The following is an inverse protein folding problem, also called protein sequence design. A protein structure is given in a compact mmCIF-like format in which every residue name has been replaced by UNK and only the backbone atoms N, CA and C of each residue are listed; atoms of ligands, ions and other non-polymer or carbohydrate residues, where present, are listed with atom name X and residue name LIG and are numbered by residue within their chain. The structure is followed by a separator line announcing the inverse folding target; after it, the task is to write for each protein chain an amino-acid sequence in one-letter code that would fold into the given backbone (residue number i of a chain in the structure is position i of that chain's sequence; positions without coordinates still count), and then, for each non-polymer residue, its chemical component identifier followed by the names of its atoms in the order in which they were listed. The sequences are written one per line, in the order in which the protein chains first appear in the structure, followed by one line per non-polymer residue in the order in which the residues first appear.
data_IF_587187696381
#
_entry.id   IF_587187696381
#
_cell.length_a   1.000
_cell.length_b   1.000
_cell.length_c   1.000
_cell.angle_alpha   90.00
_cell.angle_beta   90.00
_cell.angle_gamma   90.00
#
_symmetry.space_group_name_H-M   'P 1'
#
loop_
_entity.id
_entity.type
_entity.pdbx_description
1 polymer ?
#
# COMPACT_ATOMS: atom_id res chain seq x y z
N UNK A 1 -10.74 -22.33 1.29
CA UNK A 1 -9.65 -21.64 1.16
C UNK A 1 -9.16 -20.21 2.67
N UNK A 2 -10.39 -20.14 3.44
CA UNK A 2 -9.79 -19.38 4.75
C UNK A 2 -9.64 -20.57 5.60
N UNK A 3 -10.07 -21.36 5.73
CA UNK A 3 -10.17 -22.58 6.76
C UNK A 3 -8.92 -23.62 6.73
N UNK A 4 -8.32 -23.07 5.28
CA UNK A 4 -7.18 -24.02 5.03
C UNK A 4 -5.93 -23.32 5.47
N UNK A 5 -6.29 -21.36 4.87
CA UNK A 5 -5.21 -20.68 5.93
C UNK A 5 -5.41 -20.86 7.11
N UNK A 6 -5.78 -20.84 7.97
CA UNK A 6 -6.17 -21.33 9.63
C UNK A 6 -5.63 -22.73 10.19
N UNK A 7 -5.54 -23.65 9.07
CA UNK A 7 -5.17 -24.76 9.52
C UNK A 7 -3.37 -24.83 9.60
N UNK A 8 -2.64 -24.01 8.67
CA UNK A 8 -1.07 -23.54 8.67
C UNK A 8 -1.00 -22.57 9.96
N UNK A 9 -1.64 -22.50 10.70
CA UNK A 9 -1.28 -20.82 11.41
C UNK A 9 0.07 -21.52 12.17
N UNK A 10 0.04 -22.41 12.77
CA UNK A 10 1.18 -23.00 13.22
C UNK A 10 2.26 -23.40 12.44
N UNK A 11 2.02 -23.17 11.02
CA UNK A 11 3.12 -23.10 10.51
C UNK A 11 4.41 -22.59 10.79
N UNK A 12 5.87 -23.26 11.11
CA UNK A 12 7.21 -22.31 11.66
C UNK A 12 8.27 -21.80 9.91
N UNK A 13 7.12 -23.06 8.74
CA UNK A 13 8.31 -22.29 7.53
C UNK A 13 7.79 -20.77 7.40
N UNK A 14 8.85 -20.43 6.62
CA UNK A 14 8.84 -18.87 5.79
C UNK A 14 8.28 -18.59 5.08
N UNK A 15 8.24 -19.92 3.83
CA UNK A 15 7.88 -19.79 2.36
C UNK A 15 6.16 -19.71 2.73
N UNK A 16 5.83 -20.64 3.15
CA UNK A 16 4.13 -21.45 3.33
C UNK A 16 3.81 -20.02 3.96
N UNK A 17 4.52 -19.81 4.91
CA UNK A 17 4.12 -18.33 5.89
C UNK A 17 3.68 -17.05 5.00
N UNK A 18 4.58 -16.58 4.02
CA UNK A 18 4.76 -15.49 3.50
C UNK A 18 3.58 -15.83 2.08
N UNK A 19 3.41 -17.24 1.87
CA UNK A 19 2.48 -17.51 0.72
C UNK A 19 1.00 -17.01 1.55
N UNK A 20 1.15 -18.10 2.69
CA UNK A 20 -0.34 -17.49 3.47
C UNK A 20 -0.44 -16.08 3.43
N UNK A 21 -0.04 -15.09 4.30
CA UNK A 21 0.20 -13.99 4.33
C UNK A 21 0.02 -12.90 3.14
N UNK A 22 0.45 -13.23 1.63
CA UNK A 22 0.35 -12.38 0.58
C UNK A 22 -1.35 -13.03 0.12
N UNK A 23 -1.43 -14.10 0.05
CA UNK A 23 -2.94 -14.62 -0.34
C UNK A 23 -4.06 -14.03 0.37
N UNK A 24 -3.88 -13.81 1.92
CA UNK A 24 -4.81 -13.01 2.47
C UNK A 24 -4.57 -11.28 2.47
N UNK A 25 -3.72 -10.70 2.16
CA UNK A 25 -3.54 -9.57 2.08
C UNK A 25 -4.17 -9.57 0.37
N UNK A 26 -4.09 -10.45 -0.31
CA UNK A 26 -4.87 -10.24 -1.77
C UNK A 26 -6.08 -10.09 -1.55
N UNK A 27 -6.76 -10.87 -0.86
CA UNK A 27 -8.16 -11.37 -0.69
C UNK A 27 -8.69 -10.21 -0.47
N UNK A 28 -8.18 -9.62 0.64
CA UNK A 28 -8.41 -8.54 1.23
C UNK A 28 -8.78 -7.16 0.55
N UNK A 29 -7.36 -6.63 -0.39
CA UNK A 29 -7.55 -5.97 -1.47
C UNK A 29 -9.04 -6.60 -2.10
N UNK A 30 -9.52 -7.69 -2.85
CA UNK A 30 -10.29 -8.04 -3.83
C UNK A 30 -11.57 -7.87 -2.75
N UNK A 31 -11.65 -8.33 -1.83
CA UNK A 31 -13.01 -7.83 -0.69
C UNK A 31 -12.97 -6.15 -0.27
N UNK A 32 -12.30 -5.56 -0.63
CA UNK A 32 -12.28 -4.63 -0.04
C UNK A 32 -13.59 -3.28 0.61
N UNK A 33 -14.80 -3.61 -0.18
CA UNK A 33 -15.98 -3.34 0.52
C UNK A 33 -16.32 -4.10 1.82
N UNK A 34 -15.94 -5.05 1.92
CA UNK A 34 -16.25 -6.08 3.05
C UNK A 34 -15.04 -6.65 3.71
N UNK A 35 -14.32 -6.21 3.93
CA UNK A 35 -12.69 -6.55 4.37
C UNK A 35 -12.73 -7.63 5.71
N UNK A 36 -13.88 -7.27 6.50
CA UNK A 36 -13.70 -7.57 7.83
C UNK A 36 -13.37 -9.27 8.06
N UNK A 37 -14.15 -10.42 7.38
CA UNK A 37 -14.28 -11.91 7.42
C UNK A 37 -12.50 -12.12 7.14
N UNK A 38 -11.64 -11.01 6.17
CA UNK A 38 -10.07 -11.56 6.14
C UNK A 38 -9.40 -10.84 7.16
N UNK A 39 -9.85 -9.56 7.39
CA UNK A 39 -9.08 -9.02 8.77
C UNK A 39 -8.84 -9.61 9.64
N UNK A 40 -10.07 -10.72 10.04
CA UNK A 40 -10.22 -11.63 11.35
C UNK A 40 -9.12 -12.45 11.31
N UNK A 41 -8.98 -13.41 10.37
CA UNK A 41 -8.46 -14.23 9.94
C UNK A 41 -6.55 -13.71 10.04
N UNK A 42 -6.62 -12.74 9.37
CA UNK A 42 -4.96 -11.84 9.23
C UNK A 42 -4.92 -11.67 10.67
N UNK A 43 -5.83 -11.10 11.58
CA UNK A 43 -5.60 -10.73 13.42
C UNK A 43 -5.22 -12.23 13.89
N UNK A 44 -6.18 -13.19 13.49
CA UNK A 44 -5.71 -14.47 14.42
C UNK A 44 -3.95 -15.03 13.59
N UNK A 45 -3.70 -14.54 12.69
CA UNK A 45 -2.12 -15.27 12.14
C UNK A 45 -1.26 -14.65 12.57
N UNK A 46 -1.87 -12.83 12.83
CA UNK A 46 -0.71 -11.71 13.31
C UNK A 46 -0.49 -12.01 15.44
N UNK A 47 -1.45 -11.82 15.77
CA UNK A 47 -1.34 -11.77 17.32
C UNK A 47 -0.62 -12.74 18.38
N UNK A 48 -0.25 -14.00 18.01
CA UNK A 48 0.54 -14.64 18.89
C UNK A 48 1.80 -14.52 18.32
N UNK A 49 2.17 -13.61 16.94
CA UNK A 49 3.67 -14.08 16.23
C UNK A 49 4.34 -12.50 16.63
N UNK A 50 3.82 -11.54 16.84
CA UNK A 50 4.12 -9.72 16.71
C UNK A 50 5.07 -9.28 17.64
N UNK A 51 5.20 -10.65 19.08
CA UNK A 51 6.04 -10.24 20.26
C UNK A 51 6.97 -11.07 20.10
N UNK A 52 7.63 -10.27 19.43
CA UNK A 52 9.63 -10.35 19.41
C UNK A 52 9.74 -9.35 19.45
N UNK A 53 11.53 -9.40 19.85
CA UNK A 53 12.26 -8.27 20.27
C UNK A 53 12.76 -7.37 18.63
N UNK A 54 12.74 -6.22 18.48
CA UNK A 54 12.35 -5.51 17.74
C UNK A 54 13.94 -5.30 17.52
N UNK A 55 14.57 -5.06 18.56
CA UNK A 55 16.33 -4.54 18.44
C UNK A 55 17.28 -5.49 18.66
N UNK A 56 16.72 -6.79 18.56
CA UNK A 56 17.62 -7.98 18.17
C UNK A 56 17.95 -8.13 16.73
N UNK A 57 19.46 -8.22 16.70
CA UNK A 57 20.37 -8.82 15.61
C UNK A 57 19.95 -10.01 15.58
N UNK A 58 18.70 -10.28 14.45
CA UNK A 58 18.30 -11.51 14.05
C UNK A 58 18.74 -12.07 12.64
N UNK A 59 19.14 -13.16 12.35
CA UNK A 59 19.31 -13.51 10.99
C UNK A 59 18.29 -12.91 10.12
N UNK A 60 18.67 -12.41 8.69
CA UNK A 60 17.87 -12.16 7.79
C UNK A 60 16.72 -12.46 7.50
N UNK A 61 16.56 -14.24 7.42
CA UNK A 61 15.64 -15.11 6.64
C UNK A 61 14.25 -14.91 7.90
N UNK A 62 14.59 -14.59 9.62
CA UNK A 62 13.71 -14.39 10.53
C UNK A 62 13.20 -12.45 10.46
N UNK A 63 14.19 -12.15 10.10
CA UNK A 63 13.60 -10.63 9.84
C UNK A 63 12.78 -10.50 8.79
N UNK A 64 12.85 -10.92 8.02
CA UNK A 64 12.27 -11.43 6.77
C UNK A 64 10.40 -11.82 7.00
N UNK A 65 10.36 -12.57 7.56
CA UNK A 65 9.17 -13.52 8.23
C UNK A 65 8.73 -12.52 8.97
N UNK A 66 9.51 -11.85 10.42
CA UNK A 66 8.71 -10.80 11.18
C UNK A 66 8.25 -9.41 10.11
N UNK A 67 8.84 -8.87 9.15
CA UNK A 67 8.64 -8.00 8.31
C UNK A 67 7.10 -8.24 7.62
N UNK A 68 6.52 -9.59 7.09
CA UNK A 68 5.81 -10.01 6.17
C UNK A 68 4.47 -9.80 7.82
N UNK A 69 4.81 -10.43 8.59
CA UNK A 69 3.98 -10.32 9.95
C UNK A 69 3.58 -8.89 10.57
N UNK A 70 4.33 -7.68 10.17
CA UNK A 70 4.21 -6.51 10.08
C UNK A 70 3.03 -5.98 9.17
N UNK A 71 3.70 -6.16 7.80
CA UNK A 71 3.06 -5.64 6.88
C UNK A 71 1.32 -6.21 7.10
N UNK A 72 1.03 -7.53 7.21
CA UNK A 72 -0.22 -8.07 7.61
C UNK A 72 -0.94 -6.82 8.91
N UNK A 73 -0.37 -6.69 9.99
CA UNK A 73 -0.43 -5.78 11.02
C UNK A 73 -1.21 -4.64 10.72
N UNK A 74 -0.17 -3.98 9.61
CA UNK A 74 -0.54 -2.82 9.06
C UNK A 74 -1.99 -2.43 8.34
N UNK A 75 -1.82 -3.35 7.04
CA UNK A 75 -2.98 -3.48 6.52
C UNK A 75 -4.50 -3.59 7.43
N UNK A 76 -4.29 -4.41 8.32
CA UNK A 76 -5.83 -3.88 8.94
C UNK A 76 -5.96 -2.72 10.02
N UNK A 77 -4.52 -2.26 9.99
CA UNK A 77 -4.57 -1.25 10.99
C UNK A 77 -4.25 -1.71 12.94
N UNK A 78 -3.93 -2.74 12.77
CA UNK A 78 -3.42 -3.52 13.88
C UNK A 78 -2.32 -2.55 14.67
N UNK A 79 -2.68 -2.56 15.72
CA UNK A 79 -1.60 -1.16 16.20
C UNK A 79 -0.14 -2.02 16.93
N UNK A 80 0.81 -2.17 16.47
CA UNK A 80 2.27 -2.36 17.01
C UNK A 80 2.65 -1.36 17.95
N UNK A 81 3.57 -2.23 18.73
CA UNK A 81 3.95 -1.63 19.59
C UNK A 81 5.77 -1.34 19.32
N UNK A 82 6.33 -1.40 17.49
CA UNK A 82 7.73 -1.26 17.71
C UNK A 82 8.11 0.42 18.10
N UNK A 83 9.53 0.05 18.98
CA UNK A 83 10.25 0.83 19.63
C UNK A 83 11.64 1.49 18.92
N UNK A 84 11.57 3.28 19.50
CA UNK A 84 12.60 3.93 18.82
C UNK A 84 13.52 3.07 18.52
N UNK A 85 14.14 2.56 19.36
CA UNK A 85 15.77 1.35 19.17
C UNK A 85 15.74 0.34 18.08
N UNK A 86 14.60 0.39 17.52
CA UNK A 86 14.39 -1.15 16.28
C UNK A 86 15.43 -1.25 15.76
N UNK A 87 15.20 -2.48 14.65
CA UNK A 87 16.50 -2.63 13.91
C UNK A 87 15.90 -1.95 12.66
N UNK A 88 16.84 -1.16 11.93
CA UNK A 88 16.78 -1.43 10.37
C UNK A 88 15.42 -1.62 9.40
N UNK A 89 15.64 -3.17 9.59
CA UNK A 89 14.64 -3.95 8.98
C UNK A 89 12.73 -3.63 9.21
N UNK A 90 13.22 -2.51 10.26
CA UNK A 90 11.39 -2.36 10.97
C UNK A 90 11.12 -1.05 10.47
N UNK A 91 12.40 -0.09 9.80
CA UNK A 91 12.24 1.53 9.60
C UNK A 91 10.78 1.68 9.23
N UNK A 92 10.43 1.15 8.16
CA UNK A 92 9.33 1.58 7.44
C UNK A 92 7.88 1.17 8.26
N UNK A 93 8.25 0.16 9.13
CA UNK A 93 6.78 -0.67 9.81
C UNK A 93 6.74 0.68 11.22
N UNK A 94 7.97 1.13 11.33
CA UNK A 94 7.95 2.10 12.57
C UNK A 94 7.57 3.39 12.34
N UNK A 95 7.76 4.22 11.25
CA UNK A 95 7.73 5.29 10.20
C UNK A 95 6.16 5.28 9.80
N UNK A 96 5.35 4.18 9.56
CA UNK A 96 3.94 4.16 9.60
C UNK A 96 3.41 4.12 10.88
N UNK A 97 3.62 3.23 11.94
CA UNK A 97 3.38 3.26 13.12
C UNK A 97 2.93 5.00 13.41
N UNK A 98 4.53 5.67 13.57
CA UNK A 98 4.68 6.94 14.12
C UNK A 98 3.89 8.01 13.62
N UNK A 99 3.82 7.62 12.23
CA UNK A 99 3.09 8.75 11.24
C UNK A 99 1.21 8.61 11.49
N UNK A 100 1.15 7.35 11.56
CA UNK A 100 -0.64 7.13 11.94
C UNK A 100 -0.83 7.43 13.19
N UNK A 101 0.08 7.58 14.48
CA UNK A 101 -0.31 7.52 16.11
C UNK A 101 -0.26 9.23 16.07
N UNK A 102 0.62 9.80 15.49
CA UNK A 102 0.57 11.56 15.36
C UNK A 102 0.04 12.48 14.40
N UNK A 103 -0.12 11.73 13.42
CA UNK A 103 -0.55 12.90 11.89
C UNK A 103 0.05 13.97 11.51
N UNK A 104 1.31 13.87 12.15
CA UNK A 104 2.12 14.82 11.77
C UNK A 104 2.66 14.76 10.68
N UNK A 105 2.29 15.39 9.35
CA UNK A 105 2.85 15.55 7.87
C UNK A 105 3.98 16.29 8.06
N UNK A 106 4.20 17.42 8.56
CA UNK A 106 4.99 18.65 8.11
C UNK A 106 6.55 17.68 9.23
N UNK A 107 6.22 17.00 10.42
CA UNK A 107 7.28 15.88 10.86
C UNK A 107 7.78 15.07 9.71
N UNK A 108 6.73 14.78 9.26
CA UNK A 108 7.65 13.38 8.38
C UNK A 108 8.10 13.73 7.04
N UNK A 109 7.75 15.33 6.49
CA UNK A 109 8.35 15.98 5.67
C UNK A 109 9.76 17.01 5.85
N UNK A 110 9.68 17.20 6.76
CA UNK A 110 11.53 17.94 7.51
C UNK A 110 12.32 16.41 7.46
N UNK A 111 11.58 15.59 8.04
CA UNK A 111 12.90 14.28 8.11
C UNK A 111 12.58 14.43 6.14
N UNK A 112 11.93 13.83 5.56
CA UNK A 112 12.12 13.81 4.30
C UNK A 112 13.00 14.70 3.98
N UNK A 113 12.88 15.69 3.72
CA UNK A 113 13.88 16.89 3.04
C UNK A 113 15.54 17.19 3.66
N UNK A 114 15.28 16.75 4.77
CA UNK A 114 16.49 16.58 5.41
C UNK A 114 17.72 16.41 4.52
N UNK A 115 18.72 16.90 4.51
CA UNK A 115 20.00 16.46 3.36
C UNK A 115 20.56 15.70 3.99
N UNK A 116 20.74 15.33 5.25
CA UNK A 116 21.29 13.68 6.00
C UNK A 116 20.35 12.49 5.96
N UNK A 117 19.06 12.74 5.56
CA UNK A 117 17.96 11.36 5.65
C UNK A 117 18.55 10.97 4.38
N UNK A 118 19.10 9.82 4.90
CA UNK A 118 19.58 8.28 3.45
C UNK A 118 18.29 8.36 2.47
N UNK A 119 18.69 7.72 1.45
CA UNK A 119 17.81 7.46 0.08
C UNK A 119 17.00 6.30 0.63
N UNK A 120 17.42 5.50 1.11
CA UNK A 120 16.59 4.48 1.65
C UNK A 120 15.45 4.87 2.65
N UNK A 121 15.84 5.42 3.75
CA UNK A 121 15.03 6.09 4.43
C UNK A 121 13.96 6.99 3.85
N UNK A 122 14.41 8.22 2.78
CA UNK A 122 13.54 8.84 2.04
C UNK A 122 12.45 7.84 1.23
N UNK A 123 12.31 6.60 0.30
CA UNK A 123 11.84 6.17 0.21
C UNK A 123 10.39 5.61 1.46
N UNK A 124 11.34 5.24 2.39
CA UNK A 124 10.49 4.57 3.80
C UNK A 124 9.53 5.65 4.02
N UNK A 125 9.92 6.89 3.88
CA UNK A 125 8.73 7.90 4.50
C UNK A 125 7.83 8.21 3.71
N UNK A 126 8.45 7.97 1.77
CA UNK A 126 7.14 7.92 0.70
C UNK A 126 6.15 7.15 1.21
N UNK A 127 6.80 5.52 1.71
CA UNK A 127 5.70 4.53 1.93
C UNK A 127 4.83 5.50 2.95
N UNK A 128 5.53 5.71 4.03
CA UNK A 128 4.53 5.72 5.52
C UNK A 128 3.81 7.22 5.09
N UNK A 129 3.60 8.06 4.49
CA UNK A 129 3.00 9.12 4.16
C UNK A 129 1.62 8.51 3.41
N UNK A 130 1.75 7.72 2.16
CA UNK A 130 0.68 6.83 1.90
C UNK A 130 -0.27 5.86 2.61
N UNK A 131 0.64 5.70 3.83
CA UNK A 131 -0.16 5.19 4.82
C UNK A 131 -1.21 5.61 5.84
N UNK A 132 -1.02 6.86 5.86
CA UNK A 132 -1.79 8.21 7.01
C UNK A 132 -3.85 7.20 7.02
N UNK A 133 -3.62 7.58 8.32
CA UNK A 133 -5.50 7.01 8.61
C UNK A 133 -6.05 8.46 8.72
N UNK A 134 -5.38 9.83 8.53
CA UNK A 134 -6.15 10.81 8.55
C UNK A 134 -6.45 11.35 7.14
N UNK A 135 -7.55 11.49 6.50
CA UNK A 135 -7.95 12.24 5.00
C UNK A 135 -6.98 13.26 4.69
N UNK A 136 -6.94 14.49 5.34
CA UNK A 136 -6.48 15.59 5.01
C UNK A 136 -4.69 15.28 4.72
N UNK A 137 -4.41 14.67 5.60
CA UNK A 137 -3.30 13.99 5.50
C UNK A 137 -2.97 13.40 4.16
N UNK A 138 -3.99 12.54 3.73
CA UNK A 138 -3.62 11.74 2.85
C UNK A 138 -3.35 12.54 1.26
N UNK A 139 -5.08 13.58 1.19
CA UNK A 139 -4.82 14.55 0.10
C UNK A 139 -3.68 15.40 0.18
N UNK A 140 -2.89 15.27 1.37
CA UNK A 140 -1.74 15.88 0.97
C UNK A 140 -0.36 15.10 0.40
N UNK A 141 -0.97 13.78 0.99
CA UNK A 141 0.06 12.67 0.20
C UNK A 141 0.03 12.30 -1.18
N UNK A 142 -1.18 12.70 -1.97
CA UNK A 142 -1.72 12.68 -3.15
C UNK A 142 -0.88 13.61 -3.68
N UNK A 143 -1.23 14.49 -3.46
CA UNK A 143 -0.63 16.08 -4.11
C UNK A 143 0.82 15.92 -4.37
N UNK A 144 1.40 15.42 -3.59
CA UNK A 144 3.23 15.09 -3.97
C UNK A 144 3.33 14.38 -4.79
N UNK A 145 2.33 13.44 -5.27
CA UNK A 145 2.21 12.55 -6.76
C UNK A 145 2.87 13.67 -7.94
N UNK A 146 1.99 14.26 -7.90
CA UNK A 146 1.61 15.02 -9.36
C UNK A 146 2.69 16.89 -9.04
N UNK A 147 2.53 17.24 -7.87
CA UNK A 147 3.57 18.60 -7.93
C UNK A 147 5.12 18.27 -8.35
N UNK A 148 5.24 19.07 -9.27
CA UNK A 148 6.87 19.34 -9.61
C UNK A 148 6.82 20.51 -8.73
N UNK A 149 9.02 19.91 -8.28
CA UNK A 149 9.24 21.28 -7.61
C UNK A 149 9.47 22.16 -8.59
N UNK A 150 8.79 23.10 -8.68
CA UNK A 150 9.31 24.30 -9.48
C UNK A 150 9.47 25.74 -8.45
N UNK A 151 9.36 25.43 -7.20
CA UNK A 151 9.83 26.51 -6.48
C UNK A 151 10.37 26.20 -5.27
N UNK A 152 11.77 27.01 -5.04
CA UNK A 152 12.84 26.32 -4.10
C UNK A 152 11.88 26.49 -2.52
N UNK A 153 10.57 26.45 -1.95
CA UNK A 153 9.91 26.08 -1.42
C UNK A 153 8.54 25.65 -1.40
N UNK A 154 8.39 24.94 -2.76
CA UNK A 154 7.84 23.59 -3.12
C UNK A 154 7.89 22.13 -2.47
N UNK A 155 6.68 21.87 -1.16
CA UNK A 155 6.70 20.74 -0.75
C UNK A 155 6.61 19.69 -1.97
N UNK A 156 7.46 19.13 -2.08
CA UNK A 156 7.78 18.00 -3.45
C UNK A 156 8.80 16.93 -2.95
N UNK A 157 8.15 15.45 -3.69
CA UNK A 157 9.15 14.44 -3.60
C UNK A 157 10.07 14.10 -4.84
N UNK A 158 10.77 13.81 -3.97
CA UNK A 158 11.87 13.26 -5.92
C UNK A 158 10.92 12.41 -7.06
N UNK A 159 11.66 12.06 -7.72
CA UNK A 159 10.83 11.29 -8.96
C UNK A 159 11.31 9.35 -8.80
N UNK A 160 12.33 9.28 -7.51
CA UNK A 160 12.54 8.11 -7.58
C UNK A 160 11.61 7.26 -6.13
N UNK A 161 10.93 8.44 -5.23
CA UNK A 161 10.56 8.09 -5.01
C UNK A 161 8.54 8.06 -4.67
N UNK A 162 8.28 8.79 -5.87
CA UNK A 162 7.13 9.16 -6.20
C UNK A 162 6.13 7.50 -6.68
N UNK A 163 7.09 6.51 -6.99
CA UNK A 163 6.63 5.42 -7.70
C UNK A 163 5.74 4.70 -5.56
N UNK A 164 7.29 4.41 -4.79
CA UNK A 164 6.82 3.83 -3.51
C UNK A 164 5.31 4.57 -2.99
N UNK A 165 5.54 5.97 -3.01
CA UNK A 165 4.40 7.27 -2.40
C UNK A 165 2.74 6.77 -2.96
N UNK A 166 2.88 6.51 -4.42
CA UNK A 166 1.09 6.37 -5.48
C UNK A 166 1.25 4.42 -5.23
N UNK A 167 2.30 3.77 -5.24
CA UNK A 167 1.67 2.47 -4.34
C UNK A 167 1.49 2.49 -3.29
N UNK A 168 1.50 3.26 -2.17
CA UNK A 168 1.35 2.98 -0.96
C UNK A 168 -0.15 4.04 -0.90
N UNK A 169 0.15 5.11 -1.11
CA UNK A 169 -1.48 5.69 -1.58
C UNK A 169 -2.79 4.50 -2.02
N UNK A 170 -2.19 4.32 -3.37
CA UNK A 170 -2.81 3.11 -3.71
C UNK A 170 -3.41 1.72 -2.62
N UNK A 171 -2.55 1.21 -1.78
CA UNK A 171 -2.52 0.27 -1.27
C UNK A 171 -3.32 0.80 0.06
N UNK A 172 -3.65 1.99 0.45
CA UNK A 172 -3.99 2.42 1.30
C UNK A 172 -6.03 1.97 1.29
N UNK A 173 -6.77 0.77 1.76
CA UNK A 173 -7.82 0.18 1.55
C UNK A 173 -8.94 1.28 2.39
N UNK A 174 -8.70 1.87 3.21
CA UNK A 174 -9.31 2.96 3.77
C UNK A 174 -9.85 4.27 3.11
N UNK A 175 -9.22 4.54 1.82
CA UNK A 175 -8.88 5.65 1.06
C UNK A 175 -8.97 5.61 -0.45
N UNK A 176 -9.55 4.49 -0.49
CA UNK A 176 -9.19 3.83 -2.18
C UNK A 176 -10.33 4.90 -2.95
N UNK A 177 -11.48 5.01 -2.81
CA UNK A 177 -12.64 6.10 -3.17
C UNK A 177 -11.83 7.38 -3.78
N UNK A 178 -10.86 7.48 -2.54
CA UNK A 178 -10.48 8.84 -2.83
C UNK A 178 -9.17 8.88 -4.02
N UNK A 179 -8.63 7.68 -3.74
CA UNK A 179 -7.67 7.84 -4.54
C UNK A 179 -8.08 7.45 -6.02
N UNK A 180 -8.85 6.81 -6.34
CA UNK A 180 -9.75 6.70 -7.64
C UNK A 180 -10.36 7.78 -8.07
N UNK A 181 -10.77 8.71 -7.28
CA UNK A 181 -11.48 9.85 -7.33
C UNK A 181 -10.01 11.08 -8.27
N UNK A 182 -9.30 11.47 -7.10
CA UNK A 182 -7.87 11.72 -7.21
C UNK A 182 -7.33 10.98 -8.99
N UNK A 183 -6.88 10.08 -8.86
CA UNK A 183 -6.58 9.48 -10.26
C UNK A 183 -7.22 9.41 -11.71
N UNK A 184 -8.70 9.59 -11.67
CA UNK A 184 -9.85 10.04 -12.63
C UNK A 184 -9.45 11.13 -12.58
N UNK A 185 -9.45 12.43 -11.71
CA UNK A 185 -9.06 13.93 -12.11
C UNK A 185 -7.43 14.11 -12.66
N UNK A 186 -6.72 13.76 -12.55
CA UNK A 186 -5.47 13.89 -12.57
C UNK A 186 -4.23 12.85 -13.49
N UNK A 187 -5.02 12.06 -14.11
CA UNK A 187 -4.65 11.19 -14.68
C UNK A 187 -3.48 11.46 -15.68
N UNK A 188 -3.78 12.70 -16.23
CA UNK A 188 -2.25 12.80 -17.09
C UNK A 188 -1.37 13.70 -16.16
N UNK A 189 -1.46 14.09 -15.50
CA UNK A 189 -0.43 14.75 -14.37
C UNK A 189 0.60 13.61 -14.03
N UNK A 190 -0.40 12.83 -13.31
CA UNK A 190 0.05 11.40 -12.67
C UNK A 190 1.11 10.37 -13.76
N UNK A 191 0.13 10.26 -15.09
CA UNK A 191 0.98 9.66 -16.17
C UNK A 191 2.32 10.13 -16.72
N UNK A 192 2.54 11.81 -16.57
CA UNK A 192 3.73 12.75 -16.49
C UNK A 192 4.53 12.08 -15.45
N UNK A 193 3.85 12.37 -14.10
CA UNK A 193 4.63 12.47 -13.50
C UNK A 193 5.72 11.21 -12.60
N UNK A 194 4.88 9.43 -13.16
CA UNK A 194 5.91 8.40 -13.01
C UNK A 194 6.46 7.81 -13.95
N UNK A 195 7.54 7.41 -14.04
CA UNK A 195 8.04 6.91 -15.09
C UNK A 195 7.01 5.59 -15.67
N UNK A 196 7.26 5.61 -17.26
CA UNK A 196 5.83 4.79 -18.15
C UNK A 196 5.84 2.94 -17.20
N UNK A 197 7.04 2.83 -16.81
CA UNK A 197 6.99 0.99 -16.39
C UNK A 197 6.42 1.13 -14.91
N UNK A 198 6.67 1.78 -14.06
CA UNK A 198 5.64 2.33 -12.85
C UNK A 198 4.30 2.90 -12.94
N UNK A 199 4.01 3.72 -14.04
CA UNK A 199 2.56 4.06 -14.43
C UNK A 199 1.89 2.93 -14.91
N UNK A 200 2.56 2.23 -15.30
CA UNK A 200 1.72 0.52 -15.74
C UNK A 200 1.01 -0.55 -14.74
N UNK A 201 2.35 -0.64 -14.13
CA UNK A 201 2.51 -1.38 -12.94
C UNK A 201 1.02 -0.73 -11.77
N UNK A 202 1.12 0.97 -11.92
CA UNK A 202 0.00 1.14 -10.47
C UNK A 202 -1.15 1.52 -11.42
N UNK A 203 -1.50 1.86 -12.69
CA UNK A 203 -2.74 1.27 -13.40
C UNK A 203 -2.91 -0.34 -13.48
N UNK A 204 -2.51 -1.22 -13.57
CA UNK A 204 -2.97 -2.58 -13.63
C UNK A 204 -3.02 -3.15 -12.35
N UNK A 205 -2.53 -2.51 -11.02
CA UNK A 205 -2.54 -2.80 -10.02
C UNK A 205 -4.22 -2.27 -9.51
N UNK A 206 -4.17 -0.48 -9.42
CA UNK A 206 -5.51 -0.06 -9.26
C UNK A 206 -6.40 -0.34 -9.79
N UNK A 207 -6.64 -1.02 -11.14
CA UNK A 207 -7.86 -1.48 -12.11
C UNK A 207 -8.06 -2.68 -11.65
N UNK A 208 -7.35 -4.07 -11.61
CA UNK A 208 -7.44 -4.83 -10.69
C UNK A 208 -8.62 -5.02 -9.28
N UNK A 209 -8.96 -4.29 -8.71
CA UNK A 209 -9.69 -4.00 -8.20
C UNK A 209 -10.43 -2.66 -7.79
N UNK A 210 -10.97 -1.53 -9.04
CA UNK A 210 -11.48 -0.55 -9.17
C UNK A 210 -12.87 -1.82 -8.92
N UNK A 211 -14.64 -1.37 -8.30
CA UNK A 211 -15.43 -1.73 -8.44
C UNK A 211 -16.52 -1.67 -9.74
N UNK A 212 -16.14 -0.76 -10.34
CA UNK A 212 -17.44 -0.14 -11.14
C UNK A 212 -16.30 0.25 -12.64
N UNK A 213 -15.85 -0.92 -12.82
CA UNK A 213 -14.95 -1.12 -14.18
C UNK A 213 -15.44 -0.20 -15.58
N UNK A 214 -16.64 -0.49 -15.82
CA UNK A 214 -17.05 0.64 -17.19
C UNK A 214 -17.34 1.96 -16.64
N UNK A 215 -17.50 2.51 -15.46
CA UNK A 215 -16.89 3.89 -15.36
C UNK A 215 -15.89 4.12 -15.45
N UNK A 216 -14.77 3.31 -14.86
CA UNK A 216 -13.27 3.72 -15.46
C UNK A 216 -12.96 3.38 -16.63
N UNK A 217 -13.11 3.27 -17.56
CA UNK A 217 -13.11 2.99 -18.69
C UNK A 217 -13.78 3.79 -19.69
N UNK A 218 -14.89 4.34 -19.07
CA UNK A 218 -15.33 5.41 -19.79
C UNK A 218 -14.75 6.96 -19.96
N UNK A 219 -14.65 7.13 -18.41
CA UNK A 219 -13.43 8.33 -17.69
C UNK A 219 -12.07 8.40 -18.07
N UNK A 220 -11.45 7.07 -18.60
CA UNK A 220 -10.60 7.24 -19.24
C UNK A 220 -10.01 7.09 -20.96
N UNK A 221 -11.21 6.64 -21.10
CA UNK A 221 -11.48 6.34 -22.77
C UNK A 221 -10.63 7.26 -23.87
N UNK A 222 -10.61 8.47 -23.67
CA UNK A 222 -10.14 9.40 -24.11
C UNK A 222 -8.60 9.93 -24.06
N UNK A 223 -8.22 9.30 -23.20
CA UNK A 223 -6.60 9.56 -22.73
C UNK A 223 -5.57 8.28 -22.81
N UNK A 224 -6.54 7.06 -23.19
CA UNK A 224 -5.76 5.96 -23.42
C UNK A 224 -4.78 5.75 -24.76
N UNK A 225 -3.69 6.16 -24.27
CA UNK A 225 -2.36 6.00 -25.15
C UNK A 225 -1.43 4.96 -25.50
N UNK A 226 -0.86 4.40 -26.30
CA UNK A 226 0.25 3.34 -26.21
C UNK A 226 0.10 2.05 -25.26
N UNK A 227 1.50 2.64 -24.23
CA UNK A 227 1.51 1.90 -23.04
C UNK A 227 -0.03 1.88 -21.99
N UNK A 228 -0.15 3.27 -21.74
CA UNK A 228 -1.81 3.14 -20.56
C UNK A 228 -2.66 2.31 -21.31
N UNK A 229 -2.88 2.21 -22.48
CA UNK A 229 -4.25 1.30 -23.08
C UNK A 229 -3.74 -0.13 -23.24
N UNK A 230 -2.52 -0.44 -22.99
CA UNK A 230 -2.37 -1.83 -22.70
C UNK A 230 -2.29 -2.44 -21.09
N UNK A 231 -1.64 -1.56 -20.46
CA UNK A 231 -2.02 -1.22 -18.95
C UNK A 231 -3.35 -1.62 -18.80
N UNK A 232 -4.25 -1.06 -18.92
CA UNK A 232 -5.50 -0.58 -19.07
C UNK A 232 -6.56 -2.29 -18.88
N UNK A 233 -5.88 -2.37 -20.47
CA UNK A 233 -6.61 -3.76 -20.81
C UNK A 233 -6.44 -4.56 -20.10
N UNK A 234 -5.05 -5.29 -19.48
CA UNK A 234 -4.50 -6.09 -18.68
C UNK A 234 -4.82 -5.73 -17.14
N UNK A 235 -5.32 -4.50 -16.25
CA UNK A 235 -6.37 -4.12 -15.27
C UNK A 235 -7.64 -4.57 -15.27
N UNK A 236 -8.57 -4.86 -16.79
CA UNK A 236 -9.88 -4.62 -16.78
C UNK A 236 -9.92 -6.24 -17.04
N UNK A 237 -9.04 -7.15 -17.49
CA UNK A 237 -8.99 -8.72 -17.12
C UNK A 237 -9.07 -9.13 -16.03
N UNK A 238 -8.16 -9.01 -15.20
CA UNK A 238 -7.98 -9.06 -14.46
C UNK A 238 -9.23 -8.70 -13.21
N UNK A 239 -9.95 -7.44 -13.15
CA UNK A 239 -10.97 -6.86 -11.98
C UNK A 239 -12.18 -7.44 -12.39
N UNK A 240 -12.25 -7.75 -14.02
CA UNK A 240 -13.74 -9.06 -14.41
C UNK A 240 -13.15 -10.38 -13.60
N UNK A 241 -12.20 -10.77 -13.44
CA UNK A 241 -12.65 -12.06 -12.96
C UNK A 241 -12.79 -12.00 -11.48
N UNK A 242 -11.90 -10.79 -10.46
CA UNK A 242 -12.30 -10.39 -9.75
C UNK A 242 -13.88 -9.96 -9.35
N UNK A 243 -14.18 -9.47 -10.22
CA UNK A 243 -15.97 -8.80 -9.99
C UNK A 243 -16.59 -10.35 -10.29
N UNK A 244 -16.16 -11.35 -10.41
CA UNK A 244 -17.07 -12.86 -10.43
C UNK A 244 -16.60 -12.82 -9.15
N UNK A 245 -15.63 -13.35 -7.97
CA UNK A 245 -15.39 -13.65 -6.95
C UNK A 245 -16.57 -12.77 -6.01
N UNK A 246 -16.02 -11.19 -6.09
CA UNK A 246 -17.18 -10.64 -5.01
C UNK A 246 -18.63 -10.81 -5.38
N UNK A 247 -19.15 -11.52 -6.46
CA UNK A 247 -20.55 -11.48 -6.72
C UNK A 247 -20.91 -12.96 -6.06
N UNK A 248 -19.55 -13.53 -6.33
CA UNK A 248 -20.23 -15.13 -5.80
C UNK A 248 -20.23 -14.71 -3.83
N UNK A 249 -19.55 -14.09 -3.26
CA UNK A 249 -19.16 -13.66 -1.77
C UNK A 249 -19.87 -12.42 -1.50
N UNK A 250 -20.47 -11.94 -2.10
CA UNK A 250 -21.65 -11.00 -1.59
C UNK A 250 -22.94 -11.51 -1.60
N UNK A 251 -23.06 -12.42 -2.69
CA UNK A 251 -24.64 -12.76 -2.46
C UNK A 251 -25.04 -14.09 -1.61
N UNK A 252 -24.29 -14.12 -0.92
CA UNK A 252 -24.80 -14.85 0.52
C UNK A 252 -24.55 -13.88 1.34
#
# INVERSE_FOLDING_TARGET
MLIFCRSLFNEEDGDILESIANFLLEMRRVLFEQPEPINQVIRELIEPRLDFNYSEKAATLLCKKRKVLLNCAQAIGYQTKIPENHHSFYDTAYLIQEYRNHNDFIRMMNLYRNPNTANELRGQIAIALGQTNNLENYRQALNLIIYKSQTENAISISNEDRYPLTFSCLSNLQFTPVFLEFFEENYKKIEEAIPAGNFRRAITEMLSWVPDIERFMNSTRDQQSGQAKLAIEQGVEIAMDRAVYRTAVLKK
#
